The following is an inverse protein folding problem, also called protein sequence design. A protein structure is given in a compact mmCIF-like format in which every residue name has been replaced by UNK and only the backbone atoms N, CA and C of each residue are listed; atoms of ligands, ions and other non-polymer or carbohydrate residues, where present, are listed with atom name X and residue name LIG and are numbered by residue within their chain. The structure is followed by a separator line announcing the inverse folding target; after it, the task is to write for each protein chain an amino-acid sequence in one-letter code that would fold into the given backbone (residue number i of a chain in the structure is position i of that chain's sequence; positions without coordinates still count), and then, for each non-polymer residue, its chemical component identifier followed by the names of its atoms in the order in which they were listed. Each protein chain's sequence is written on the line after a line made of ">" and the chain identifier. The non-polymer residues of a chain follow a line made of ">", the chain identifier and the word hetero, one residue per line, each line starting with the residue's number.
data_IF_582199763037
#
_entry.id   IF_582199763037
#
_cell.length_a   1.000
_cell.length_b   1.000
_cell.length_c   1.000
_cell.angle_alpha   90.00
_cell.angle_beta   90.00
_cell.angle_gamma   90.00
#
_symmetry.space_group_name_H-M   'P 1'
#
loop_
_entity.id
_entity.type
_entity.pdbx_description
1 polymer ?
#
# COMPACT_ATOMS: atom_id res chain seq x y z
N UNK A 1 2.93 -14.00 11.46
CA UNK A 1 4.60 -14.61 10.28
C UNK A 1 3.85 -14.97 8.61
N UNK A 2 3.43 -14.60 7.71
CA UNK A 2 2.96 -14.90 6.85
C UNK A 2 3.98 -15.97 5.78
N UNK A 3 3.82 -17.31 5.17
CA UNK A 3 4.11 -17.80 3.96
C UNK A 3 4.94 -16.93 3.27
N UNK A 4 5.59 -16.64 2.61
CA UNK A 4 6.30 -16.56 1.26
C UNK A 4 5.15 -17.31 0.47
N UNK A 5 4.45 -17.02 -0.38
CA UNK A 5 3.54 -17.38 -1.88
C UNK A 5 4.97 -17.67 -2.49
N UNK A 6 4.89 -18.60 -3.42
CA UNK A 6 6.13 -19.76 -3.56
C UNK A 6 7.19 -18.71 -4.23
N UNK A 7 8.81 -19.05 -4.00
CA UNK A 7 9.16 -19.22 -4.93
C UNK A 7 9.11 -18.96 -6.49
N UNK A 8 9.30 -17.60 -7.38
CA UNK A 8 10.67 -16.91 -6.97
C UNK A 8 10.25 -15.56 -6.58
N UNK A 9 9.30 -15.33 -5.62
CA UNK A 9 9.06 -13.98 -5.41
C UNK A 9 10.50 -12.94 -5.10
N UNK A 10 10.75 -12.24 -5.04
CA UNK A 10 11.62 -10.85 -5.09
C UNK A 10 13.16 -11.61 -5.65
N UNK A 11 13.23 -12.15 -6.57
CA UNK A 11 14.21 -12.71 -7.13
C UNK A 11 15.09 -12.56 -8.78
N UNK A 12 13.62 -11.54 -9.28
CA UNK A 12 14.28 -11.75 -11.24
C UNK A 12 15.03 -10.34 -11.01
N UNK A 13 16.18 -9.80 -10.51
CA UNK A 13 17.15 -8.67 -10.81
C UNK A 13 18.02 -8.92 -11.60
N UNK A 14 17.84 -8.23 -12.84
CA UNK A 14 18.82 -8.43 -14.28
C UNK A 14 19.19 -7.09 -13.63
N UNK A 15 21.02 -7.12 -13.60
CA UNK A 15 21.78 -5.71 -13.57
C UNK A 15 21.48 -5.09 -15.17
N UNK A 16 22.00 -4.03 -15.03
CA UNK A 16 22.35 -3.38 -16.40
C UNK A 16 23.48 -3.77 -17.51
N UNK A 17 23.69 -4.98 -17.43
CA UNK A 17 24.74 -5.59 -18.23
C UNK A 17 24.06 -7.38 -18.48
N UNK A 18 22.87 -7.04 -18.00
CA UNK A 18 22.14 -8.43 -18.66
C UNK A 18 22.51 -9.52 -17.70
N UNK A 19 23.55 -9.37 -16.93
CA UNK A 19 23.88 -10.76 -16.32
C UNK A 19 22.98 -11.34 -14.93
N UNK A 20 21.79 -11.83 -14.54
CA UNK A 20 20.86 -12.82 -13.47
C UNK A 20 22.16 -13.12 -12.25
N UNK A 21 22.26 -12.20 -11.46
CA UNK A 21 22.74 -12.47 -9.76
C UNK A 21 21.81 -12.80 -9.58
N UNK A 22 22.58 -14.05 -8.44
CA UNK A 22 21.76 -14.67 -7.53
C UNK A 22 20.76 -13.84 -6.39
N UNK A 23 19.60 -14.51 -7.16
CA UNK A 23 18.20 -14.07 -5.76
C UNK A 23 18.35 -12.85 -4.74
N UNK A 24 18.69 -12.22 -4.80
CA UNK A 24 19.14 -10.77 -3.46
C UNK A 24 17.74 -10.28 -3.54
N UNK A 25 16.14 -10.91 -2.27
CA UNK A 25 15.73 -10.32 -2.13
C UNK A 25 15.29 -9.05 -1.50
N UNK A 26 14.65 -8.50 -2.60
CA UNK A 26 14.83 -6.42 -2.17
C UNK A 26 13.70 -6.44 -0.98
N UNK A 27 12.78 -6.92 -0.88
CA UNK A 27 12.25 -6.90 0.60
C UNK A 27 10.14 -6.11 0.04
N UNK A 28 10.69 -6.18 -1.73
CA UNK A 28 9.34 -5.63 -2.00
C UNK A 28 8.51 -7.14 -2.33
N UNK A 29 6.62 -6.74 -2.07
CA UNK A 29 6.11 -7.94 -2.31
C UNK A 29 5.99 -8.24 -3.80
N UNK A 30 6.89 -8.15 -4.50
CA UNK A 30 6.55 -8.14 -6.37
C UNK A 30 8.07 -9.27 -6.75
N UNK A 31 8.23 -9.98 -7.76
CA UNK A 31 9.28 -9.91 -8.54
C UNK A 31 10.66 -9.12 -8.56
N UNK A 32 10.32 -7.94 -8.60
CA UNK A 32 11.30 -6.85 -8.86
C UNK A 32 10.45 -5.43 -8.39
N UNK A 33 10.04 -4.43 -9.21
CA UNK A 33 9.59 -3.34 -8.95
C UNK A 33 7.74 -3.51 -8.93
N UNK A 34 7.77 -2.40 -7.76
CA UNK A 34 6.33 -2.20 -7.27
C UNK A 34 5.85 -0.54 -8.08
N UNK A 35 4.51 -0.64 -7.87
CA UNK A 35 4.14 0.47 -8.30
C UNK A 35 4.36 1.94 -7.52
N UNK A 36 5.05 1.84 -6.40
CA UNK A 36 5.58 3.10 -5.99
C UNK A 36 7.08 3.38 -6.59
N UNK A 37 8.02 2.04 -7.20
CA UNK A 37 9.25 2.50 -7.94
C UNK A 37 9.19 2.98 -9.51
N UNK A 38 7.64 2.66 -10.37
CA UNK A 38 7.54 2.93 -11.31
C UNK A 38 6.93 4.29 -11.33
N UNK A 39 6.16 4.72 -9.93
CA UNK A 39 5.92 6.09 -9.98
C UNK A 39 7.75 7.25 -9.69
N UNK A 40 8.24 6.32 -8.79
CA UNK A 40 9.16 6.99 -9.01
C UNK A 40 10.26 7.00 -9.92
N UNK A 41 10.06 6.01 -10.84
CA UNK A 41 11.23 6.41 -11.70
C UNK A 41 10.40 7.52 -13.39
N UNK A 42 8.88 7.35 -13.13
CA UNK A 42 8.17 8.70 -13.71
C UNK A 42 8.53 9.58 -13.57
N UNK A 43 8.94 9.82 -12.30
CA UNK A 43 9.70 11.55 -11.22
C UNK A 43 11.23 11.60 -11.50
N UNK A 44 12.27 10.44 -12.03
CA UNK A 44 13.45 11.01 -12.43
C UNK A 44 14.36 10.30 -11.18
N UNK A 45 13.47 9.32 -10.44
CA UNK A 45 14.50 8.19 -9.66
C UNK A 45 14.22 6.95 -10.49
N UNK A 46 15.72 6.32 -9.58
CA UNK A 46 16.01 5.04 -10.07
C UNK A 46 14.57 3.63 -9.43
N UNK A 47 14.57 4.13 -8.52
CA UNK A 47 13.34 3.08 -7.71
C UNK A 47 12.79 3.66 -6.42
N UNK A 48 11.74 3.80 -5.65
CA UNK A 48 11.32 4.24 -4.84
C UNK A 48 11.96 4.21 -3.89
N UNK A 49 11.93 5.30 -2.61
CA UNK A 49 12.57 5.47 -1.37
C UNK A 49 12.60 4.60 -0.92
N UNK A 50 13.59 4.11 0.20
CA UNK A 50 14.00 2.85 1.63
C UNK A 50 12.57 3.42 2.63
N UNK A 51 12.25 2.15 2.88
CA UNK A 51 11.31 2.07 4.41
C UNK A 51 11.96 2.79 5.00
N UNK A 52 11.16 3.53 6.28
CA UNK A 52 11.25 4.21 7.32
C UNK A 52 11.61 3.22 8.50
N UNK A 53 11.59 2.27 8.23
CA UNK A 53 11.96 0.68 9.41
C UNK A 53 12.92 0.55 8.93
N UNK A 54 13.72 1.19 7.71
CA UNK A 54 15.26 0.78 7.27
C UNK A 54 16.37 1.84 7.40
N UNK A 55 15.40 3.13 7.39
CA UNK A 55 16.80 4.41 7.77
C UNK A 55 17.14 4.40 9.73
N UNK A 56 18.21 5.29 9.55
CA UNK A 56 17.90 5.42 11.04
C UNK A 56 17.61 6.44 11.31
N UNK A 57 16.96 6.90 12.52
CA UNK A 57 16.62 7.66 13.51
C UNK A 57 16.30 8.95 12.89
N UNK A 58 15.89 9.60 12.72
CA UNK A 58 15.57 10.92 12.19
C UNK A 58 16.50 11.03 11.25
N UNK A 59 16.22 10.44 10.07
CA UNK A 59 16.60 11.13 8.71
C UNK A 59 15.10 10.86 7.81
N UNK A 60 15.95 11.94 6.68
CA UNK A 60 14.75 11.52 5.42
C UNK A 60 15.68 11.93 4.37
N UNK A 61 16.02 10.74 3.10
CA UNK A 61 16.49 11.15 2.21
C UNK A 61 15.98 12.05 1.69
N UNK A 62 16.75 12.75 0.51
CA UNK A 62 16.31 13.87 -0.55
C UNK A 62 15.26 13.21 -1.63
N UNK A 63 15.18 11.87 -1.73
CA UNK A 63 14.15 10.95 -2.72
C UNK A 63 13.34 10.87 -1.90
N UNK A 64 13.20 10.93 -0.53
CA UNK A 64 12.01 10.56 0.06
C UNK A 64 12.15 9.74 1.04
N UNK A 65 10.92 8.88 1.66
CA UNK A 65 10.72 7.79 2.44
C UNK A 65 9.17 7.01 2.25
N UNK A 66 9.91 5.89 2.29
CA UNK A 66 7.91 4.91 2.51
C UNK A 66 7.90 4.53 4.20
N UNK A 67 6.81 4.55 4.36
CA UNK A 67 5.97 4.16 5.38
C UNK A 67 5.05 3.09 4.98
N UNK A 68 4.82 2.31 3.99
CA UNK A 68 3.93 1.68 3.74
C UNK A 68 4.67 -0.06 4.25
N UNK A 69 3.76 -0.97 4.65
CA UNK A 69 3.94 -2.30 5.19
C UNK A 69 3.22 -3.32 5.15
N UNK A 70 3.57 -4.24 4.34
CA UNK A 70 2.71 -5.07 3.99
C UNK A 70 2.06 -6.26 4.81
N UNK A 71 0.49 -6.25 4.41
CA UNK A 71 -0.16 -6.19 5.55
C UNK A 71 -1.44 -5.31 6.15
N UNK A 72 -0.60 -4.09 5.81
CA UNK A 72 -1.31 -2.78 6.46
C UNK A 72 -2.43 -2.67 5.97
N UNK A 73 -3.34 -1.92 6.65
CA UNK A 73 -4.73 -1.78 6.64
C UNK A 73 -5.67 -0.64 6.91
N UNK A 74 -6.60 -0.46 6.73
CA UNK A 74 -6.80 1.20 6.78
C UNK A 74 -8.12 1.02 8.37
N UNK A 75 -8.68 -0.03 8.48
CA UNK A 75 -9.00 -0.57 9.57
C UNK A 75 -8.59 -0.85 10.72
N UNK A 76 -8.79 -0.76 11.77
CA UNK A 76 -8.04 -1.47 12.79
C UNK A 76 -9.03 -2.94 13.41
N UNK A 77 -9.08 -3.51 13.04
CA UNK A 77 -10.06 -4.91 12.62
C UNK A 77 -8.79 -6.05 12.76
N UNK A 78 -8.85 -6.68 13.93
CA UNK A 78 -8.52 -7.96 14.39
C UNK A 78 -7.03 -8.98 14.44
N UNK A 79 -6.20 -7.97 13.65
CA UNK A 79 -4.61 -8.74 14.39
C UNK A 79 -3.51 -7.45 14.52
N UNK A 80 -3.24 -7.33 15.68
CA UNK A 80 -2.59 -6.24 16.15
C UNK A 80 -0.75 -5.99 15.26
N UNK A 81 -0.68 -7.09 14.11
CA UNK A 81 0.03 -6.84 13.56
C UNK A 81 0.68 -6.19 12.54
N UNK A 82 0.09 -5.97 12.49
CA UNK A 82 0.52 -4.74 10.82
C UNK A 82 -0.27 -3.22 11.39
N UNK A 83 0.62 -2.03 11.06
CA UNK A 83 0.38 -0.91 11.32
C UNK A 83 -1.05 -0.59 10.51
N UNK A 84 -1.96 0.05 11.16
CA UNK A 84 -3.09 1.20 10.37
C UNK A 84 -2.77 2.00 9.38
N UNK A 85 -3.49 2.56 8.48
CA UNK A 85 -3.09 3.98 7.93
C UNK A 85 -2.83 5.15 8.97
N UNK A 86 -3.29 5.16 9.92
CA UNK A 86 -3.86 6.21 11.12
C UNK A 86 -2.29 5.79 11.35
N UNK A 87 -2.03 4.76 12.06
CA UNK A 87 -0.31 4.84 12.35
C UNK A 87 0.81 5.39 11.72
N UNK A 88 0.88 4.49 10.39
CA UNK A 88 1.29 5.65 8.73
C UNK A 88 1.74 6.70 9.10
N UNK A 89 0.51 7.55 9.49
CA UNK A 89 0.63 9.08 8.86
C UNK A 89 0.97 9.74 10.49
N UNK A 90 0.36 9.27 11.50
CA UNK A 90 0.96 9.94 12.47
C UNK A 90 2.73 9.64 12.72
N UNK A 91 3.62 8.23 12.18
CA UNK A 91 4.62 7.82 12.39
C UNK A 91 5.68 9.50 11.50
N UNK A 92 4.66 9.48 10.34
CA UNK A 92 5.05 10.36 9.25
C UNK A 92 4.69 12.16 9.82
N UNK A 93 4.02 12.26 10.41
CA UNK A 93 3.42 13.57 11.58
C UNK A 93 4.73 14.14 12.30
N UNK A 94 5.08 12.82 13.04
CA UNK A 94 6.15 13.11 14.26
C UNK A 94 7.30 13.53 13.44
N UNK A 95 7.76 13.20 12.45
CA UNK A 95 8.99 13.66 11.43
C UNK A 95 9.25 14.42 11.13
N UNK A 96 7.49 14.98 10.35
CA UNK A 96 7.25 17.04 10.13
C UNK A 96 7.49 17.66 11.67
N UNK A 97 6.79 16.93 12.37
CA UNK A 97 7.40 18.32 13.80
C UNK A 97 8.48 18.14 14.11
N UNK A 98 8.60 17.59 14.17
CA UNK A 98 10.50 17.44 14.68
C UNK A 98 11.49 17.65 13.69
N UNK A 99 11.02 17.99 12.87
CA UNK A 99 11.83 18.69 10.99
C UNK A 99 12.57 17.77 10.59
N UNK A 100 12.69 16.65 10.49
CA UNK A 100 12.90 15.47 10.14
C UNK A 100 12.84 15.83 8.52
N UNK A 101 11.24 16.31 8.09
CA UNK A 101 11.15 16.11 7.16
C UNK A 101 10.87 17.57 6.69
N UNK A 102 11.21 18.49 5.95
CA UNK A 102 11.63 19.66 5.87
C UNK A 102 10.03 20.35 4.89
N UNK A 103 9.83 21.39 5.21
CA UNK A 103 8.58 22.18 4.45
C UNK A 103 9.04 21.72 2.89
N UNK A 104 10.36 21.94 2.65
CA UNK A 104 10.95 22.17 0.93
C UNK A 104 10.24 20.71 0.87
N UNK A 105 11.02 19.60 1.09
CA UNK A 105 10.38 17.91 0.91
C UNK A 105 8.95 18.08 0.84
N UNK A 106 7.93 18.32 1.63
CA UNK A 106 6.45 18.62 1.61
C UNK A 106 5.91 19.11 0.41
N UNK A 107 6.84 20.04 0.63
CA UNK A 107 5.72 20.89 -1.03
C UNK A 107 6.55 20.22 -2.29
N UNK A 108 7.43 19.64 -2.80
CA UNK A 108 7.96 19.06 -3.89
C UNK A 108 7.88 17.63 -3.82
N UNK A 109 7.40 17.24 -3.01
CA UNK A 109 6.99 15.34 -3.01
C UNK A 109 5.82 15.48 -3.54
N UNK A 110 5.52 13.96 -4.05
CA UNK A 110 4.19 13.23 -4.26
C UNK A 110 3.76 12.09 -3.21
N UNK A 111 2.79 12.35 -2.28
CA UNK A 111 2.74 11.06 -1.62
C UNK A 111 2.03 10.28 -1.98
N UNK A 112 2.22 8.87 -2.32
CA UNK A 112 1.20 7.79 -2.36
C UNK A 112 0.68 7.23 -1.38
N UNK A 113 -0.60 6.78 -1.76
CA UNK A 113 -1.60 6.09 -1.06
C UNK A 113 -1.96 4.60 -1.49
N UNK A 114 -1.33 3.42 -1.07
CA UNK A 114 -2.05 2.35 -1.85
C UNK A 114 -2.35 1.38 -0.87
N UNK A 115 -3.57 1.47 -0.45
CA UNK A 115 -3.74 0.34 0.58
C UNK A 115 -5.09 -0.37 -0.49
N UNK A 116 -5.33 -1.42 -0.84
CA UNK A 116 -6.37 -2.23 -1.45
C UNK A 116 -6.20 -3.72 -1.26
N UNK A 117 -6.98 -3.97 -0.82
CA UNK A 117 -7.45 -5.56 -0.55
C UNK A 117 -7.10 -6.25 0.89
N UNK A 118 -5.97 -5.76 1.87
CA UNK A 118 -6.03 -6.49 3.18
C UNK A 118 -7.63 -6.05 4.30
N UNK A 119 -8.17 -5.13 4.11
CA UNK A 119 -9.19 -4.57 4.56
C UNK A 119 -10.54 -5.59 4.19
N UNK A 120 -10.49 -5.86 2.77
CA UNK A 120 -11.30 -7.03 2.06
C UNK A 120 -10.71 -8.53 2.26
N UNK A 121 -9.62 -8.46 2.62
CA UNK A 121 -9.20 -9.91 2.44
C UNK A 121 -9.24 -10.69 3.64
N UNK A 122 -9.44 -9.61 4.73
CA UNK A 122 -9.84 -10.01 6.26
C UNK A 122 -10.82 -11.16 6.45
N UNK A 123 -11.15 -12.07 7.08
CA UNK A 123 -12.12 -12.73 7.56
C UNK A 123 -13.07 -11.93 7.43
N UNK A 124 -13.58 -10.73 7.97
CA UNK A 124 -14.70 -9.99 8.76
C UNK A 124 -15.22 -9.57 6.98
N UNK A 125 -14.62 -9.71 6.07
CA UNK A 125 -15.81 -9.06 4.61
C UNK A 125 -16.03 -10.28 3.84
N UNK A 126 -15.25 -11.50 3.82
CA UNK A 126 -15.37 -13.04 3.64
C UNK A 126 -16.55 -13.57 4.31
N UNK A 127 -16.98 -13.44 5.23
CA UNK A 127 -18.31 -13.46 5.61
C UNK A 127 -19.80 -12.44 5.40
N UNK A 128 -19.50 -11.82 5.27
CA UNK A 128 -20.77 -10.45 4.68
C UNK A 128 -21.44 -11.31 3.52
N UNK A 129 -22.72 -11.41 3.74
CA UNK A 129 -23.41 -12.01 2.68
C UNK A 129 -24.26 -11.02 2.25
N UNK A 130 -24.34 -10.12 2.59
CA UNK A 130 -25.40 -8.78 2.18
C UNK A 130 -24.96 -7.38 1.68
N UNK A 131 -25.14 -7.01 0.92
CA UNK A 131 -24.59 -5.95 -0.33
C UNK A 131 -24.95 -4.71 0.47
N UNK A 132 -25.61 -4.63 1.72
CA UNK A 132 -25.75 -3.54 2.10
C UNK A 132 -24.57 -3.47 2.86
N UNK A 133 -24.19 -4.56 4.23
CA UNK A 133 -23.21 -4.76 4.82
C UNK A 133 -21.93 -5.06 4.34
N UNK A 134 -21.68 -4.67 3.28
CA UNK A 134 -20.26 -4.91 2.04
C UNK A 134 -20.20 -3.09 1.87
N UNK A 135 -21.52 -2.63 1.26
CA UNK A 135 -21.69 -1.31 0.89
C UNK A 135 -21.58 -0.43 2.32
N UNK A 136 -22.22 -0.64 3.73
CA UNK A 136 -21.33 -0.22 5.07
C UNK A 136 -20.00 -0.16 5.01
N UNK A 137 -19.31 -1.19 5.26
CA UNK A 137 -18.02 -1.55 5.50
C UNK A 137 -16.57 -1.00 4.66
N UNK A 138 -17.41 -0.85 3.39
CA UNK A 138 -16.31 -0.28 2.36
C UNK A 138 -16.73 1.48 2.47
N UNK A 139 -17.85 1.81 3.30
CA UNK A 139 -17.53 3.25 3.63
C UNK A 139 -17.18 3.83 4.33
N UNK A 140 -16.81 2.73 5.75
CA UNK A 140 -15.96 3.21 6.74
C UNK A 140 -14.68 2.98 6.59
N UNK A 141 -14.25 1.88 5.78
CA UNK A 141 -12.82 2.18 4.99
C UNK A 141 -12.64 3.70 4.37
N UNK A 142 -13.63 3.89 3.10
CA UNK A 142 -12.61 4.92 2.16
C UNK A 142 -13.01 6.10 3.15
N UNK A 143 -14.54 6.35 4.26
CA UNK A 143 -14.51 7.55 5.43
C UNK A 143 -12.57 7.44 6.16
N UNK A 144 -12.15 6.73 6.39
CA UNK A 144 -11.28 6.86 7.30
C UNK A 144 -9.42 7.17 5.86
N UNK A 145 -10.31 6.56 5.38
CA UNK A 145 -9.20 7.01 3.81
C UNK A 145 -8.90 8.34 3.87
N UNK A 146 -10.07 8.67 3.47
CA UNK A 146 -10.10 10.18 3.32
C UNK A 146 -9.69 11.31 4.59
N UNK A 147 -10.23 10.75 5.65
CA UNK A 147 -9.96 11.99 7.06
C UNK A 147 -8.30 11.18 7.46
N UNK A 148 -7.62 10.54 6.37
CA UNK A 148 -5.80 9.87 6.94
C UNK A 148 -5.47 11.05 5.70
N UNK A 149 -5.63 10.87 4.40
CA UNK A 149 -5.57 11.62 3.09
C UNK A 149 -5.38 13.71 3.86
N UNK A 150 -6.72 13.60 4.46
CA UNK A 150 -6.96 15.01 4.84
C UNK A 150 -5.68 15.27 5.82
N UNK A 151 -5.54 14.49 6.76
CA UNK A 151 -4.38 15.01 7.53
C UNK A 151 -3.20 14.85 6.86
N UNK A 152 -2.50 14.14 5.99
CA UNK A 152 -1.65 14.80 5.08
C UNK A 152 -1.22 15.74 4.09
N UNK A 153 -2.88 16.53 4.09
CA UNK A 153 -2.65 17.41 3.46
C UNK A 153 -2.74 18.47 4.57
N UNK A 154 -3.16 18.24 5.90
CA UNK A 154 -3.30 19.43 6.77
C UNK A 154 -1.63 19.30 7.29
N UNK A 155 -1.09 18.47 6.90
CA UNK A 155 0.61 18.44 7.32
C UNK A 155 1.73 18.75 6.07
N UNK A 156 0.79 19.78 4.69
CA UNK A 156 1.76 20.30 4.13
C UNK A 156 2.34 19.61 2.95
N UNK A 157 1.44 18.28 2.71
CA UNK A 157 1.48 17.71 1.31
C UNK A 157 0.84 18.24 0.31
N UNK A 158 1.30 18.39 -0.46
CA UNK A 158 0.55 19.58 -1.56
C UNK A 158 -0.04 18.54 -2.93
N UNK A 159 0.68 17.20 -3.12
CA UNK A 159 0.12 16.49 -3.83
C UNK A 159 0.13 14.77 -3.44
N UNK A 160 -0.93 14.44 -3.23
CA UNK A 160 -1.93 12.88 -2.94
C UNK A 160 -2.55 11.73 -4.21
N UNK A 161 -1.76 11.24 -4.53
CA UNK A 161 -2.09 9.88 -5.25
C UNK A 161 -2.79 9.11 -4.86
N UNK A 162 -4.28 8.26 -4.73
CA UNK A 162 -4.88 7.47 -3.70
C UNK A 162 -5.09 6.62 -4.68
N UNK A 163 -5.03 5.07 -4.54
CA UNK A 163 -5.23 4.28 -5.74
C UNK A 163 -6.51 3.78 -5.60
N UNK A 164 -7.58 3.42 -6.31
CA UNK A 164 -8.48 2.96 -6.45
C UNK A 164 -8.29 1.46 -5.56
N UNK A 165 -9.56 0.52 -5.28
CA UNK A 165 -9.59 -0.98 -5.18
C UNK A 165 -9.36 -1.62 -6.19
N UNK A 166 -8.62 -2.42 -6.31
CA UNK A 166 -8.98 -3.72 -7.71
C UNK A 166 -10.00 -4.79 -7.31
N UNK A 167 -9.98 -4.96 -8.45
CA UNK A 167 -10.79 -6.16 -8.54
C UNK A 167 -10.45 -7.81 -7.54
N UNK A 168 -10.81 -7.51 -5.90
CA UNK A 168 -10.59 -8.25 -5.42
C UNK A 168 -10.99 -9.60 -5.82
N UNK A 169 -11.92 -10.23 -6.27
CA UNK A 169 -12.53 -11.19 -6.25
C UNK A 169 -11.87 -11.70 -8.06
N UNK A 170 -10.84 -10.83 -8.30
CA UNK A 170 -10.43 -11.41 -9.40
C UNK A 170 -8.48 -11.60 -9.03
N UNK A 171 -8.29 -11.77 -7.91
CA UNK A 171 -6.96 -12.38 -7.59
C UNK A 171 -7.12 -14.01 -7.39
N UNK A 172 -5.73 -14.41 -7.19
CA UNK A 172 -5.50 -15.78 -7.53
C UNK A 172 -5.76 -16.64 -5.82
N UNK A 173 -5.82 -15.48 -4.70
CA UNK A 173 -6.15 -16.32 -3.58
C UNK A 173 -8.35 -16.91 -3.81
N UNK A 174 -8.51 -15.46 -4.30
CA UNK A 174 -9.99 -16.01 -4.33
C UNK A 174 -10.99 -16.60 -5.50
N UNK A 175 -10.02 -16.88 -6.43
CA UNK A 175 -10.28 -17.51 -7.98
C UNK A 175 -9.59 -19.17 -7.75
N UNK A 176 -8.90 -18.90 -6.95
CA UNK A 176 -8.96 -20.62 -6.36
C UNK A 176 -9.73 -21.91 -6.83
N UNK A 177 -11.17 -21.65 -5.45
CA UNK A 177 -12.14 -22.36 -5.46
C UNK A 177 -12.81 -22.32 -6.50
N UNK A 178 -12.78 -21.86 -7.54
CA UNK A 178 -13.09 -21.90 -8.77
C UNK A 178 -11.98 -22.15 -10.46
N UNK A 179 -11.14 -22.94 -9.73
CA UNK A 179 -10.06 -23.38 -10.62
C UNK A 179 -9.41 -22.14 -11.86
N UNK A 180 -9.43 -20.65 -10.90
CA UNK A 180 -8.99 -19.30 -11.66
C UNK A 180 -9.82 -19.27 -12.96
N UNK A 181 -11.16 -19.57 -13.32
CA UNK A 181 -11.63 -19.36 -14.54
C UNK A 181 -12.35 -17.93 -14.15
N UNK A 182 -12.96 -17.79 -13.27
CA UNK A 182 -13.92 -16.73 -13.38
C UNK A 182 -13.77 -16.18 -11.95
N UNK A 183 -14.26 -14.87 -11.62
CA UNK A 183 -13.97 -13.94 -10.68
C UNK A 183 -15.13 -13.85 -10.20
N UNK A 184 -15.07 -13.62 -8.61
CA UNK A 184 -16.01 -13.63 -7.94
C UNK A 184 -16.32 -12.22 -7.99
N UNK A 185 -17.57 -11.76 -8.91
CA UNK A 185 -18.33 -10.59 -8.46
C UNK A 185 -19.00 -9.84 -7.50
N UNK A 186 -19.16 -10.90 -6.52
CA UNK A 186 -19.24 -10.10 -5.11
C UNK A 186 -18.35 -9.04 -4.34
N UNK A 187 -17.13 -9.97 -4.39
CA UNK A 187 -16.28 -9.55 -3.98
C UNK A 187 -15.33 -8.72 -4.70
N UNK A 188 -15.47 -8.20 -5.94
CA UNK A 188 -15.64 -7.14 -6.69
C UNK A 188 -16.61 -6.37 -6.27
N UNK A 189 -17.84 -6.17 -6.06
CA UNK A 189 -18.45 -5.12 -5.72
C UNK A 189 -17.78 -3.31 -5.13
N UNK A 190 -16.51 -4.65 -4.11
CA UNK A 190 -15.39 -2.87 -3.27
C UNK A 190 -15.25 -2.46 -4.23
N UNK A 191 -14.52 -2.65 -5.71
CA UNK A 191 -13.82 -2.14 -6.71
C UNK A 191 -14.80 -1.09 -7.24
N UNK A 192 -16.15 -1.69 -7.49
CA UNK A 192 -17.03 -0.38 -8.28
C UNK A 192 -17.44 0.83 -7.13
N UNK A 193 -17.15 0.50 -6.20
CA UNK A 193 -17.66 1.42 -4.75
C UNK A 193 -16.67 2.25 -4.48
N UNK A 194 -15.39 1.38 -3.83
CA UNK A 194 -14.09 1.84 -3.49
C UNK A 194 -13.96 3.27 -4.71
N UNK A 195 -14.42 4.28 -4.37
CA UNK A 195 -13.83 5.22 -5.03
C UNK A 195 -13.59 6.42 -4.37
N UNK A 196 -12.52 6.97 -4.00
CA UNK A 196 -12.15 8.35 -3.26
C UNK A 196 -12.15 9.35 -3.91
N UNK A 197 -13.17 10.08 -4.06
CA UNK A 197 -12.91 11.15 -4.30
C UNK A 197 -12.47 12.54 -3.34
#
# INVERSE_FOLDING_TARGET
>A
MSWQWAYPYGSNYVDTDGFPRPNTPSGRFSNYKIQSDFIATMLGLEEAPLAHARTAEKTCDPSGMTFATGGAVVLDSTSHEFPTFTKQVNTFRKMVKDGTITEKQLTHSVALVAFSGNDYASTGVIGLSSPNDINAYIGKVTKEMAANVEQLLKLGVTKVLVNNLHPVGCTPSQTRTNNYTTCDIFENLGASIHIIT
#
